data_IF_103272304329
#
_entry.id   IF_103272304329
#
_cell.length_a   1.000
_cell.length_b   1.000
_cell.length_c   1.000
_cell.angle_alpha   90.00
_cell.angle_beta   90.00
_cell.angle_gamma   90.00
#
_symmetry.space_group_name_H-M   'P 1'
#
loop_
_entity.id
_entity.type
_entity.pdbx_description
1 polymer ?
#
# COMPACT_ATOMS: atom_id res chain seq x y z
N UNK A 1 19.91 4.51 -5.61
CA UNK A 1 19.55 5.62 -4.45
C UNK A 1 18.29 4.18 -3.87
N UNK A 2 18.54 3.97 -2.44
CA UNK A 2 17.91 2.65 -2.21
C UNK A 2 16.09 3.60 -1.67
N UNK A 3 15.04 3.36 -2.77
CA UNK A 3 14.00 3.85 -2.53
C UNK A 3 13.01 3.03 -1.99
N UNK A 4 11.85 3.05 -1.52
CA UNK A 4 10.84 2.07 -1.09
C UNK A 4 9.45 3.25 -2.16
N UNK A 5 7.89 2.53 -2.71
CA UNK A 5 7.08 2.58 -2.82
C UNK A 5 5.96 1.90 -2.02
N UNK A 6 5.11 2.74 -1.75
CA UNK A 6 4.22 1.97 -0.67
C UNK A 6 2.94 2.47 -1.54
N UNK A 7 1.50 2.05 -1.48
CA UNK A 7 0.23 2.23 -2.02
C UNK A 7 -0.89 1.15 -2.37
N UNK A 8 -2.18 1.30 -2.77
CA UNK A 8 -3.00 0.96 -3.52
C UNK A 8 -2.77 0.64 -4.67
N UNK A 9 -2.26 -0.31 -5.24
CA UNK A 9 -2.27 -0.70 -7.07
C UNK A 9 -3.64 -1.16 -7.40
N UNK A 10 -4.05 -1.74 -6.81
CA UNK A 10 -5.31 -2.19 -7.20
C UNK A 10 -5.18 -3.34 -8.37
N UNK A 11 -3.90 -4.21 -7.92
CA UNK A 11 -3.78 -4.82 -8.91
C UNK A 11 -3.37 -6.35 -7.96
N UNK A 12 -2.87 -7.33 -8.15
CA UNK A 12 -2.37 -8.71 -8.17
C UNK A 12 -1.47 -8.91 -8.58
N UNK A 13 -0.31 -10.43 -8.04
CA UNK A 13 0.76 -10.67 -8.87
C UNK A 13 0.36 -11.81 -9.81
N UNK A 14 -0.86 -12.43 -8.58
CA UNK A 14 -0.86 -14.15 -9.04
C UNK A 14 -2.16 -14.40 -8.85
N UNK A 15 -2.79 -15.71 -9.16
CA UNK A 15 -4.33 -15.52 -8.97
C UNK A 15 -4.27 -16.28 -7.53
N UNK A 16 -2.77 -16.33 -6.36
CA UNK A 16 -3.19 -16.69 -5.51
C UNK A 16 -3.36 -15.96 -4.27
N UNK A 17 -3.26 -14.44 -4.95
CA UNK A 17 -3.71 -13.07 -4.18
C UNK A 17 -4.52 -12.76 -4.08
N UNK A 18 -5.80 -13.63 -4.77
CA UNK A 18 -7.43 -13.69 -4.99
C UNK A 18 -8.22 -14.33 -4.36
N UNK A 19 -8.72 -14.51 -3.23
CA UNK A 19 -9.42 -15.81 -2.96
C UNK A 19 -10.65 -14.89 -2.98
N UNK A 20 -11.46 -16.49 -3.65
CA UNK A 20 -12.92 -16.15 -3.82
C UNK A 20 -13.51 -15.18 -5.05
N UNK A 21 -14.42 -15.55 -6.08
CA UNK A 21 -14.81 -14.93 -7.08
C UNK A 21 -13.73 -15.72 -8.23
N UNK A 22 -14.07 -14.70 -9.37
CA UNK A 22 -12.93 -15.08 -10.07
C UNK A 22 -11.76 -14.93 -10.80
N UNK A 23 -11.07 -16.18 -10.92
CA UNK A 23 -9.63 -15.69 -10.71
C UNK A 23 -8.50 -14.77 -11.95
N UNK A 24 -8.28 -13.99 -11.44
CA UNK A 24 -7.31 -13.07 -12.35
C UNK A 24 -7.14 -14.10 -13.51
N UNK A 25 -7.10 -12.96 -15.17
CA UNK A 25 -6.49 -13.63 -16.09
C UNK A 25 -5.21 -13.46 -16.50
N UNK A 26 -4.49 -13.55 -17.35
CA UNK A 26 -3.38 -13.12 -17.63
C UNK A 26 -3.16 -12.12 -17.94
N UNK A 27 -3.95 -11.35 -18.77
CA UNK A 27 -3.75 -9.74 -19.15
C UNK A 27 -4.01 -8.79 -18.14
N UNK A 28 -4.76 -9.36 -17.01
CA UNK A 28 -4.60 -8.59 -15.75
C UNK A 28 -3.96 -8.18 -15.30
N UNK A 29 -3.23 -9.56 -15.19
CA UNK A 29 -1.40 -9.89 -14.01
C UNK A 29 -0.47 -9.19 -14.90
N UNK A 30 -0.71 -9.14 -16.17
CA UNK A 30 0.56 -8.62 -17.15
C UNK A 30 1.41 -7.50 -16.74
N UNK A 31 0.54 -6.51 -16.89
CA UNK A 31 1.09 -5.16 -16.62
C UNK A 31 2.27 -4.84 -15.46
N UNK A 32 1.17 -5.10 -13.94
CA UNK A 32 1.56 -5.24 -12.92
C UNK A 32 3.17 -5.72 -13.03
N UNK A 33 2.69 -7.22 -13.45
CA UNK A 33 4.16 -8.61 -13.02
C UNK A 33 5.04 -7.67 -14.26
N UNK A 34 4.84 -6.92 -14.91
CA UNK A 34 6.24 -6.58 -16.16
C UNK A 34 6.93 -5.13 -15.46
N UNK A 35 5.75 -4.95 -15.12
CA UNK A 35 6.15 -3.63 -14.47
C UNK A 35 7.44 -3.88 -13.23
N UNK A 36 6.83 -4.98 -12.41
CA UNK A 36 7.27 -5.12 -11.33
C UNK A 36 8.93 -5.77 -11.47
N UNK A 37 9.07 -6.56 -12.74
CA UNK A 37 10.45 -7.07 -13.13
C UNK A 37 10.92 -6.38 -13.33
N UNK A 38 10.65 -5.26 -14.44
CA UNK A 38 11.28 -4.29 -15.32
C UNK A 38 11.63 -3.36 -14.64
N UNK A 39 11.65 -2.47 -13.58
CA UNK A 39 11.61 -2.05 -12.03
C UNK A 39 12.78 -2.76 -11.36
N UNK A 40 12.93 -4.07 -11.02
CA UNK A 40 13.75 -4.48 -10.14
C UNK A 40 12.81 -4.29 -9.08
N UNK A 41 11.78 -4.48 -9.07
CA UNK A 41 10.78 -4.41 -7.66
C UNK A 41 11.06 -5.69 -7.08
N UNK A 42 10.88 -5.46 -5.31
CA UNK A 42 10.55 -6.40 -4.07
C UNK A 42 9.93 -6.10 -3.85
N UNK A 43 8.85 -7.41 -3.09
CA UNK A 43 8.23 -6.99 -1.89
C UNK A 43 9.13 -6.72 -0.60
N UNK A 44 7.89 -5.88 -0.31
CA UNK A 44 8.89 -6.15 1.69
C UNK A 44 8.53 -6.85 2.07
N UNK A 45 9.23 -7.23 3.33
CA UNK A 45 8.64 -8.71 4.20
C UNK A 45 6.97 -7.88 5.03
N UNK A 46 6.34 -9.03 4.80
CA UNK A 46 4.92 -8.49 5.80
C UNK A 46 4.46 -9.45 6.65
N UNK A 47 3.84 -8.83 7.66
CA UNK A 47 3.11 -9.46 8.56
C UNK A 47 1.87 -8.89 8.61
N UNK A 48 0.55 -9.89 9.71
CA UNK A 48 -0.70 -9.35 9.65
C UNK A 48 -1.14 -9.98 8.56
N UNK A 49 -2.35 -9.17 8.03
CA UNK A 49 -3.20 -9.63 7.07
C UNK A 49 -2.80 -9.88 6.09
N UNK A 50 -2.80 -10.86 5.28
CA UNK A 50 -2.13 -11.05 3.57
C UNK A 50 -2.76 -10.53 2.50
N UNK A 51 -4.56 -10.90 2.87
CA UNK A 51 -5.24 -10.26 1.99
C UNK A 51 -5.92 -8.94 2.62
N UNK A 52 -5.38 -7.34 1.71
CA UNK A 52 -5.43 -6.09 2.23
C UNK A 52 -6.66 -5.78 2.04
N UNK A 53 -7.84 -6.23 1.14
CA UNK A 53 -8.73 -5.53 0.51
C UNK A 53 -9.95 -6.62 0.65
N UNK A 54 -11.21 -6.26 1.24
CA UNK A 54 -12.47 -7.34 1.09
C UNK A 54 -13.67 -6.75 0.88
N UNK A 55 -14.45 -7.20 -0.19
CA UNK A 55 -15.43 -6.65 -1.31
C UNK A 55 -16.79 -6.14 -0.57
N UNK A 56 -16.75 -6.81 1.27
CA UNK A 56 -17.58 -6.61 1.88
C UNK A 56 -19.58 -6.63 0.53
N UNK A 57 -19.20 -8.18 0.41
CA UNK A 57 -20.54 -8.45 -0.59
C UNK A 57 -21.17 -9.66 -0.30
N UNK A 58 -22.10 -9.69 0.28
CA UNK A 58 -23.01 -10.96 0.99
C UNK A 58 -23.02 -12.11 -0.52
N UNK A 59 -23.16 -11.18 -1.47
CA UNK A 59 -23.49 -12.54 -2.68
C UNK A 59 -22.45 -12.74 -3.62
N UNK A 60 -21.18 -12.02 -3.81
CA UNK A 60 -20.01 -12.37 -4.16
C UNK A 60 -18.37 -11.85 -3.40
N UNK A 61 -18.48 -12.21 -2.02
CA UNK A 61 -17.27 -11.78 -1.04
C UNK A 61 -16.26 -12.29 -1.70
N UNK A 62 -15.08 -11.59 -1.95
CA UNK A 62 -13.79 -11.82 -2.14
C UNK A 62 -12.80 -10.74 -1.33
N UNK A 63 -11.71 -11.59 -1.24
CA UNK A 63 -10.58 -10.89 -0.61
C UNK A 63 -9.62 -10.81 -1.65
N UNK A 64 -8.81 -9.78 -2.02
CA UNK A 64 -7.72 -9.24 -2.74
C UNK A 64 -6.45 -9.10 -1.54
N UNK A 65 -5.22 -9.15 -2.43
CA UNK A 65 -3.99 -8.22 -1.69
C UNK A 65 -3.52 -7.31 -2.78
N UNK A 66 -4.29 -5.85 -2.44
CA UNK A 66 -3.90 -5.13 -3.32
C UNK A 66 -2.96 -3.78 -3.10
N UNK A 67 -2.74 -3.94 -1.93
CA UNK A 67 -1.69 -2.88 -1.06
C UNK A 67 -0.57 -3.37 -1.14
N UNK A 68 0.51 -2.81 -1.45
CA UNK A 68 2.06 -3.11 -1.91
C UNK A 68 2.93 -2.37 -0.93
N UNK A 69 3.66 -2.92 -0.80
CA UNK A 69 5.08 -2.25 -0.45
C UNK A 69 6.20 -2.54 -0.91
N UNK A 70 6.76 -2.12 -2.50
CA UNK A 70 7.63 -2.48 -3.13
C UNK A 70 9.10 -1.54 -2.96
N UNK A 71 9.92 -2.41 -2.53
CA UNK A 71 11.71 -2.16 -2.60
C UNK A 71 12.55 -2.30 -3.90
N UNK A 72 13.35 -1.55 -4.41
CA UNK A 72 14.13 -1.21 -5.49
C UNK A 72 15.54 -1.95 -4.92
N UNK A 73 16.28 -2.40 -5.90
CA UNK A 73 17.41 -3.01 -6.15
C UNK A 73 18.25 -2.59 -4.97
N UNK A 74 18.19 -1.01 -5.41
CA UNK A 74 19.59 -0.45 -4.12
C UNK A 74 18.97 -0.52 -2.69
N UNK A 75 18.02 -0.49 -2.54
CA UNK A 75 17.85 -0.77 -1.13
C UNK A 75 18.40 -2.34 -0.43
N UNK A 76 18.00 -3.21 -1.45
CA UNK A 76 18.36 -4.23 -0.73
C UNK A 76 20.28 -4.55 -1.00
N UNK A 77 20.95 -3.92 -1.84
CA UNK A 77 22.08 -3.72 -1.78
C UNK A 77 22.96 -2.66 -0.87
N UNK A 78 22.09 -1.82 -0.29
CA UNK A 78 22.22 -1.02 0.87
C UNK A 78 22.32 -1.66 2.35
N UNK A 79 21.78 -2.91 2.42
CA UNK A 79 21.49 -3.65 3.36
C UNK A 79 20.73 -2.83 4.41
N UNK A 80 19.64 -2.25 3.77
CA UNK A 80 18.36 -2.12 4.48
C UNK A 80 17.02 -2.64 4.83
N UNK A 81 16.65 -2.73 5.93
CA UNK A 81 15.97 -3.59 6.59
C UNK A 81 14.67 -2.85 6.82
N UNK A 82 13.36 -3.03 6.11
CA UNK A 82 12.03 -2.91 6.92
C UNK A 82 10.90 -4.08 6.70
N UNK A 83 10.08 -3.87 7.51
CA UNK A 83 8.76 -4.85 7.94
C UNK A 83 7.38 -4.13 7.34
N UNK A 84 6.46 -4.60 6.85
CA UNK A 84 5.19 -3.99 6.70
C UNK A 84 4.29 -4.94 8.00
N UNK A 85 3.43 -3.87 8.58
CA UNK A 85 2.21 -4.89 9.48
C UNK A 85 1.25 -4.20 8.68
N UNK A 86 0.36 -5.32 8.17
CA UNK A 86 -1.33 -4.90 7.90
C UNK A 86 -2.08 -5.55 9.03
N UNK A 87 -3.10 -4.36 9.66
CA UNK A 87 -3.99 -4.82 10.54
C UNK A 87 -5.08 -5.15 9.97
N UNK A 88 -5.84 -6.14 10.87
CA UNK A 88 -7.38 -6.11 10.29
C UNK A 88 -8.18 -5.35 9.73
N UNK A 89 -8.66 -5.15 8.23
CA UNK A 89 -10.03 -4.16 7.86
C UNK A 89 -10.45 -3.81 9.21
N UNK A 90 -10.56 -2.44 9.43
CA UNK A 90 -11.67 -1.87 10.46
C UNK A 90 -13.09 -1.82 10.29
N UNK A 91 -13.86 -1.71 10.90
CA UNK A 91 -15.10 -1.17 10.76
C UNK A 91 -16.06 -0.67 9.61
N UNK A 92 -14.76 0.52 9.35
CA UNK A 92 -15.10 1.59 8.83
C UNK A 92 -14.53 1.53 7.34
N UNK A 93 -13.48 0.57 7.20
CA UNK A 93 -13.18 -0.02 5.67
C UNK A 93 -12.37 -0.90 5.11
N UNK A 94 -13.06 -1.38 3.61
CA UNK A 94 -12.22 -2.60 3.37
C UNK A 94 -11.28 -2.88 3.09
N UNK A 95 -10.49 -2.05 3.28
CA UNK A 95 -8.83 -2.25 3.08
C UNK A 95 -8.41 -1.89 4.35
N UNK A 96 -6.96 -3.06 4.59
CA UNK A 96 -6.53 -3.44 5.82
C UNK A 96 -5.19 -1.81 6.06
N UNK A 97 -4.76 -1.02 6.85
CA UNK A 97 -3.89 -0.43 7.07
C UNK A 97 -2.50 -1.03 7.58
N UNK A 98 -1.66 -0.19 6.86
CA UNK A 98 -0.02 -0.85 6.83
C UNK A 98 0.73 -0.02 7.79
N UNK A 99 1.34 -0.54 8.41
CA UNK A 99 2.36 0.18 9.01
C UNK A 99 4.11 -0.20 8.72
N UNK A 100 4.76 0.52 8.04
CA UNK A 100 6.16 0.19 7.72
C UNK A 100 6.82 1.14 8.95
N UNK A 101 7.90 -0.72 9.24
CA UNK A 101 9.11 -0.03 9.84
C UNK A 101 10.56 -0.66 9.30
N UNK A 102 11.22 0.68 9.48
CA UNK A 102 12.62 0.93 9.08
C UNK A 102 13.69 0.31 9.66
N UNK A 103 14.04 -0.53 10.42
CA UNK A 103 15.03 -1.06 11.04
C UNK A 103 16.64 -0.89 10.29
N UNK A 104 16.93 -0.70 11.68
CA UNK A 104 19.20 -0.09 11.26
C UNK A 104 19.42 0.82 10.62
N UNK A 105 18.80 2.05 10.29
CA UNK A 105 19.36 3.22 9.84
C UNK A 105 20.32 3.83 10.63
N UNK A 106 21.90 3.39 9.97
CA UNK A 106 23.13 3.73 10.77
C UNK A 106 23.54 5.03 10.73
N UNK A 107 22.67 6.10 9.98
CA UNK A 107 23.09 7.53 10.04
C UNK A 107 21.40 8.17 8.89
N UNK A 108 21.33 9.47 8.59
CA UNK A 108 20.73 9.78 7.79
C UNK A 108 21.17 9.53 6.40
N UNK A 109 20.94 8.30 5.78
CA UNK A 109 21.07 7.93 4.49
C UNK A 109 19.51 8.84 3.78
N UNK A 110 19.61 9.18 2.87
CA UNK A 110 18.86 9.32 1.92
C UNK A 110 17.79 8.49 1.38
N UNK A 111 16.88 8.14 1.67
CA UNK A 111 15.79 7.05 1.03
C UNK A 111 14.48 8.04 0.93
N UNK A 112 14.24 7.57 -0.64
CA UNK A 112 12.33 8.49 -0.96
C UNK A 112 11.49 7.16 -0.53
N UNK A 113 10.60 7.84 0.08
CA UNK A 113 9.14 6.66 -0.30
C UNK A 113 8.05 7.88 -0.99
N UNK A 114 7.63 7.07 -2.29
CA UNK A 114 6.48 7.41 -3.47
C UNK A 114 5.75 6.78 -2.70
N UNK A 115 4.43 8.08 -2.65
CA UNK A 115 2.98 7.86 -2.17
C UNK A 115 1.85 7.80 -3.46
N UNK A 116 2.53 8.33 -4.48
CA UNK A 116 2.02 8.71 -5.55
C UNK A 116 2.31 7.89 -6.72
N UNK A 117 2.00 6.76 -7.34
CA UNK A 117 1.71 6.25 -8.72
C UNK A 117 0.30 6.22 -9.71
N UNK A 118 0.56 7.86 -9.62
CA UNK A 118 -0.76 8.65 -10.44
C UNK A 118 0.39 9.20 -11.75
N UNK A 119 0.38 8.47 -12.80
CA UNK A 119 0.32 9.13 -13.88
C UNK A 119 1.87 9.12 -15.01
N UNK A 120 2.61 7.92 -14.50
CA UNK A 120 4.18 8.02 -15.56
C UNK A 120 3.18 7.28 -16.63
N UNK A 121 3.70 7.57 -18.06
CA UNK A 121 3.60 7.52 -19.29
C UNK A 121 3.89 5.66 -19.14
N UNK A 122 2.96 5.26 -19.36
CA UNK A 122 3.24 3.44 -19.61
C UNK A 122 2.52 2.82 -18.02
N UNK A 123 1.84 3.40 -17.10
CA UNK A 123 1.30 2.67 -16.07
C UNK A 123 -0.35 3.47 -15.92
N UNK A 124 -1.20 2.33 -16.72
CA UNK A 124 -2.63 2.75 -16.42
C UNK A 124 -2.94 2.13 -15.43
N UNK A 125 -2.61 1.80 -14.01
CA UNK A 125 -3.82 2.04 -12.77
C UNK A 125 -3.98 3.10 -11.79
N UNK A 126 -5.35 3.36 -11.75
CA UNK A 126 -5.61 4.72 -11.07
C UNK A 126 -6.29 4.52 -9.91
N UNK A 127 -5.67 5.60 -9.72
CA UNK A 127 -6.94 6.01 -7.88
C UNK A 127 -6.59 5.71 -6.45
N UNK A 128 -5.57 5.61 -5.95
CA UNK A 128 -5.68 6.14 -4.19
C UNK A 128 -4.53 7.27 -3.95
N UNK A 129 -4.89 7.94 -3.05
CA UNK A 129 -3.65 8.73 -2.30
C UNK A 129 -3.84 8.52 -0.90
N UNK A 130 -2.41 8.76 -0.29
CA UNK A 130 -2.49 8.05 1.07
C UNK A 130 -1.29 9.34 1.76
N UNK A 131 -2.24 10.22 3.47
CA UNK A 131 -1.42 10.44 3.67
C UNK A 131 -0.35 10.03 4.68
N UNK A 132 0.74 10.59 4.63
CA UNK A 132 1.72 10.88 5.67
C UNK A 132 1.13 11.31 7.32
N UNK A 133 1.71 10.44 8.89
CA UNK A 133 1.61 10.53 9.18
C UNK A 133 2.86 10.16 10.23
N UNK A 134 3.98 11.07 10.43
CA UNK A 134 5.37 10.72 10.49
C UNK A 134 6.75 12.15 10.53
N UNK A 135 7.55 11.75 11.49
CA UNK A 135 8.44 12.65 11.48
C UNK A 135 10.04 11.34 11.96
N UNK A 136 10.40 11.04 11.33
CA UNK A 136 11.16 9.67 11.29
C UNK A 136 10.78 8.49 11.59
N UNK A 137 11.97 7.19 11.34
CA UNK A 137 11.70 5.78 11.67
C UNK A 137 10.74 4.64 11.26
N UNK A 138 9.80 5.56 11.23
CA UNK A 138 8.18 4.92 11.29
C UNK A 138 7.65 5.67 10.23
N UNK A 139 7.07 4.92 9.28
CA UNK A 139 5.55 5.53 8.49
C UNK A 139 4.51 4.56 8.46
N UNK A 140 3.40 5.67 8.97
CA UNK A 140 1.99 5.16 9.14
C UNK A 140 1.53 5.59 7.70
N UNK A 141 0.59 3.77 7.35
CA UNK A 141 -0.37 3.92 5.76
C UNK A 141 -1.48 4.14 6.39
N UNK A 142 -2.57 4.69 6.44
CA UNK A 142 -4.05 5.10 6.34
C UNK A 142 -4.88 5.24 5.47
N UNK A 143 -5.94 4.24 5.09
CA UNK A 143 -6.44 4.69 4.00
C UNK A 143 -6.82 6.13 4.04
N UNK A 144 -7.44 6.98 2.78
CA UNK A 144 -7.47 8.13 3.36
C UNK A 144 -8.88 8.15 2.96
N UNK A 145 -9.18 8.43 4.67
CA UNK A 145 -11.10 8.51 5.00
C UNK A 145 -11.16 10.55 5.38
N UNK A 146 -12.23 11.43 4.25
CA UNK A 146 -12.05 12.59 4.23
C UNK A 146 -11.76 12.46 5.36
N UNK A 147 -10.91 14.26 6.00
CA UNK A 147 -11.50 14.99 7.15
C UNK A 147 -12.42 15.63 6.83
N UNK A 148 -13.56 15.15 7.59
CA UNK A 148 -14.70 15.88 7.86
C UNK A 148 -14.88 15.24 9.32
N UNK A 149 -14.22 16.31 10.16
CA UNK A 149 -14.44 16.26 11.37
C UNK A 149 -13.31 17.04 12.25
N UNK A 150 -12.87 18.05 11.94
CA UNK A 150 -12.56 19.36 13.64
C UNK A 150 -13.61 19.91 13.88
N UNK A 151 -14.32 20.18 14.91
CA UNK A 151 -15.39 20.80 15.77
C UNK A 151 -14.86 21.77 15.94
N UNK A 152 -15.91 23.33 15.68
CA UNK A 152 -16.46 24.21 16.04
C UNK A 152 -15.96 25.68 16.10
N UNK A 153 -16.58 26.92 16.50
CA UNK A 153 -17.67 26.60 17.74
C UNK A 153 -18.63 27.23 17.71
N UNK A 154 -19.87 26.56 18.61
CA UNK A 154 -20.52 27.22 19.25
C UNK A 154 -21.12 28.52 19.41
N UNK A 155 -22.22 29.20 18.02
CA UNK A 155 -22.56 30.44 18.54
C UNK A 155 -24.18 29.90 18.85
N UNK A 156 -24.68 30.10 20.69
CA UNK A 156 -26.05 30.36 20.58
C UNK A 156 -26.39 31.52 21.39
N UNK A 157 -27.66 32.33 20.76
CA UNK A 157 -28.41 33.47 20.52
C UNK A 157 -28.07 33.82 19.41
N UNK A 158 -29.71 34.40 18.83
CA UNK A 158 -31.13 34.74 19.23
C UNK A 158 -31.98 34.29 18.64
#
# INVERSE_FOLDING_TARGET
>A
MPWLILGDFNCVKSPAEKQLGVAPTWYELKDFTDCFLSLGLHDAPTTGCYYTWYSNSDSNPMWCKLDWVLLNNEWLEAGLHCNVNFSPPGNLSDHSSGIVSILDLPTPRPFSVFQHMGRSPGLHCNRGTWMELGCGRHTTIQPLQEIEGSQGPSQSFQ
#
